data_IF_294988391586
#
_entry.id   IF_294988391586
#
_cell.length_a   1.000
_cell.length_b   1.000
_cell.length_c   1.000
_cell.angle_alpha   90.00
_cell.angle_beta   90.00
_cell.angle_gamma   90.00
#
_symmetry.space_group_name_H-M   'P 1'
#
loop_
_entity.id
_entity.type
_entity.pdbx_description
1 polymer ?
#
# COMPACT_ATOMS: atom_id res chain seq x y z
N UNK A 1 -9.17 -0.21 16.51
CA UNK A 1 -9.61 -0.76 15.73
C UNK A 1 -10.89 -0.63 14.99
N UNK A 2 -12.14 -0.04 14.76
CA UNK A 2 -13.12 0.17 14.03
C UNK A 2 -12.97 0.75 12.48
N UNK A 3 -11.94 1.90 12.99
CA UNK A 3 -11.77 2.87 11.72
C UNK A 3 -11.02 1.93 10.74
N UNK A 4 -10.16 1.53 10.62
CA UNK A 4 -9.74 0.91 9.54
C UNK A 4 -10.14 -0.27 9.09
N UNK A 5 -11.27 -1.39 9.95
CA UNK A 5 -11.72 -2.25 8.87
C UNK A 5 -13.27 -1.54 8.41
N UNK A 6 -13.65 -0.21 8.60
CA UNK A 6 -14.34 0.63 7.82
C UNK A 6 -14.15 0.69 6.74
N UNK A 7 -12.82 1.70 6.43
CA UNK A 7 -11.84 1.84 5.20
C UNK A 7 -11.53 0.64 4.46
N UNK A 8 -11.29 -0.91 5.31
CA UNK A 8 -11.26 -1.84 3.70
C UNK A 8 -12.91 -2.49 3.35
N UNK A 9 -13.34 -2.43 4.47
CA UNK A 9 -15.00 -2.93 3.78
C UNK A 9 -15.80 -1.79 2.68
N UNK A 10 -15.51 -0.57 3.29
CA UNK A 10 -15.81 0.77 2.04
C UNK A 10 -15.15 0.57 0.73
N UNK A 11 -13.47 0.31 0.66
CA UNK A 11 -12.77 -0.17 -0.60
C UNK A 11 -13.18 -1.34 -1.20
N UNK A 12 -13.51 -2.29 -0.48
CA UNK A 12 -13.86 -3.70 -0.95
C UNK A 12 -15.62 -3.45 -1.66
N UNK A 13 -16.32 -2.86 -1.41
CA UNK A 13 -17.22 -2.61 -2.11
C UNK A 13 -16.87 -1.39 -2.85
N UNK A 14 -16.14 -0.33 -2.93
CA UNK A 14 -15.85 0.34 -4.01
C UNK A 14 -15.49 -0.23 -5.46
N UNK A 15 -14.55 -1.35 -4.92
CA UNK A 15 -13.68 -1.88 -5.98
C UNK A 15 -14.47 -2.35 -6.93
N UNK A 16 -15.43 -3.52 -6.05
CA UNK A 16 -15.96 -4.24 -6.65
C UNK A 16 -17.21 -3.68 -7.26
N UNK A 17 -17.82 -2.51 -7.08
CA UNK A 17 -18.63 -1.44 -7.84
C UNK A 17 -18.04 -0.91 -9.50
N UNK A 18 -16.93 -0.72 -9.15
CA UNK A 18 -16.11 -0.17 -10.22
C UNK A 18 -15.78 -0.76 -11.40
N UNK A 19 -15.03 -2.45 -10.88
CA UNK A 19 -14.94 -3.36 -11.33
C UNK A 19 -16.22 -4.01 -12.60
N UNK A 20 -17.47 -4.18 -11.72
CA UNK A 20 -18.53 -4.48 -12.55
C UNK A 20 -19.33 -3.34 -12.99
N UNK A 21 -18.26 -2.01 -13.35
CA UNK A 21 -19.22 -0.98 -14.30
C UNK A 21 -20.28 -0.23 -13.77
N UNK A 22 -20.51 -0.32 -12.35
CA UNK A 22 -21.44 0.28 -11.84
C UNK A 22 -21.49 2.11 -10.97
N UNK A 23 -19.87 2.27 -10.99
CA UNK A 23 -18.94 3.22 -10.47
C UNK A 23 -18.26 3.38 -11.28
N UNK A 24 -17.91 5.10 -11.15
CA UNK A 24 -16.80 5.75 -11.62
C UNK A 24 -15.46 5.39 -11.09
N UNK A 25 -14.38 5.35 -11.67
CA UNK A 25 -13.21 5.10 -11.08
C UNK A 25 -12.17 6.30 -10.38
N UNK A 26 -12.81 7.10 -10.49
CA UNK A 26 -12.75 8.70 -9.14
C UNK A 26 -13.13 8.36 -7.84
N UNK A 27 -14.04 7.14 -7.55
CA UNK A 27 -14.63 6.80 -6.35
C UNK A 27 -13.86 6.30 -5.31
N UNK A 28 -13.24 5.12 -6.48
CA UNK A 28 -11.79 4.50 -5.76
C UNK A 28 -10.82 4.68 -5.58
N UNK A 29 -10.21 6.25 -6.31
CA UNK A 29 -9.59 6.92 -6.36
C UNK A 29 -9.32 7.73 -4.95
N UNK A 30 -10.45 8.25 -4.63
CA UNK A 30 -10.58 9.05 -3.28
C UNK A 30 -10.34 8.16 -2.33
N UNK A 31 -11.21 7.31 -2.14
CA UNK A 31 -10.41 6.26 -0.98
C UNK A 31 -9.35 5.76 -0.99
N UNK A 32 -8.52 5.48 -2.06
CA UNK A 32 -7.20 5.32 -2.03
C UNK A 32 -6.13 5.63 -1.98
N UNK A 33 -6.26 7.12 -1.86
CA UNK A 33 -5.69 8.60 -1.54
C UNK A 33 -5.50 8.41 -0.35
N UNK A 34 -6.74 8.29 0.36
CA UNK A 34 -6.62 8.20 2.18
C UNK A 34 -5.66 7.02 2.24
N UNK A 35 -5.83 5.81 2.11
CA UNK A 35 -5.32 4.70 2.32
C UNK A 35 -3.88 5.23 2.15
N UNK A 36 -3.13 5.67 1.06
CA UNK A 36 -1.88 6.08 0.84
C UNK A 36 -1.52 6.78 2.13
N UNK A 37 -2.12 7.56 2.58
CA UNK A 37 -1.48 8.91 3.45
C UNK A 37 -0.79 7.48 4.76
N UNK A 38 -0.64 6.72 5.18
CA UNK A 38 -0.06 5.73 5.83
C UNK A 38 -0.74 5.02 6.80
N UNK A 39 -1.55 5.11 6.94
CA UNK A 39 -2.62 3.62 7.82
C UNK A 39 -2.05 2.39 7.78
N UNK A 40 -2.18 2.24 6.65
CA UNK A 40 -1.82 0.80 6.28
C UNK A 40 -0.15 0.65 6.20
N UNK A 41 0.46 1.35 6.41
CA UNK A 41 2.03 1.41 6.66
C UNK A 41 2.38 0.96 7.90
N UNK A 42 1.92 1.44 8.75
CA UNK A 42 1.76 0.94 10.36
C UNK A 42 1.41 -0.49 10.36
N UNK A 43 2.07 -0.79 11.89
CA UNK A 43 2.73 -2.61 12.10
C UNK A 43 0.86 -2.88 12.22
N UNK A 44 0.45 -1.88 12.53
CA UNK A 44 -1.29 -2.28 13.17
C UNK A 44 -2.34 -2.14 11.75
N UNK A 45 -1.82 -1.60 10.85
CA UNK A 45 -2.94 -1.73 9.59
C UNK A 45 -2.41 -2.61 8.86
N UNK A 46 -0.61 -2.84 8.85
CA UNK A 46 -0.57 -4.10 8.01
C UNK A 46 -0.67 -5.69 9.09
N UNK A 47 -1.46 -5.23 10.15
CA UNK A 47 -2.19 -6.92 11.04
C UNK A 47 -3.51 -6.63 10.93
N UNK A 48 -3.82 -5.69 10.26
CA UNK A 48 -5.37 -5.45 9.94
C UNK A 48 -5.39 -6.27 8.63
N UNK A 49 -4.62 -5.66 7.39
CA UNK A 49 -4.72 -5.95 6.35
C UNK A 49 -4.81 -7.68 6.67
N UNK A 50 -3.70 -8.18 6.83
CA UNK A 50 -3.42 -9.30 6.86
C UNK A 50 -4.55 -11.01 7.22
N UNK A 51 -5.22 -10.11 8.09
CA UNK A 51 -6.45 -10.42 8.90
C UNK A 51 -7.55 -10.45 7.60
N UNK A 52 -7.82 -9.57 6.73
CA UNK A 52 -9.06 -9.40 6.07
C UNK A 52 -8.75 -9.51 4.53
N UNK A 53 -7.25 -9.77 4.25
CA UNK A 53 -7.18 -9.92 2.90
C UNK A 53 -7.43 -11.48 2.14
N UNK A 54 -7.12 -12.31 3.47
CA UNK A 54 -8.06 -13.52 2.95
C UNK A 54 -9.37 -13.93 2.41
N UNK A 55 -9.95 -13.14 2.66
CA UNK A 55 -11.71 -12.67 2.04
C UNK A 55 -11.94 -11.66 0.96
N UNK A 56 -10.60 -11.68 0.22
CA UNK A 56 -10.21 -11.33 -0.87
C UNK A 56 -9.86 -12.27 -2.01
N UNK A 57 -10.24 -11.77 -3.82
CA UNK A 57 -9.09 -12.35 -4.57
C UNK A 57 -7.69 -12.12 -5.04
N UNK A 58 -7.12 -13.13 -5.80
CA UNK A 58 -5.19 -12.39 -5.98
C UNK A 58 -5.44 -11.13 -6.28
N UNK A 59 -6.18 -10.85 -7.52
CA UNK A 59 -5.95 -9.90 -8.17
C UNK A 59 -5.95 -8.97 -7.07
N UNK A 60 -7.34 -8.37 -6.45
CA UNK A 60 -7.11 -7.29 -5.53
C UNK A 60 -6.15 -7.40 -4.82
N UNK A 61 -5.94 -8.41 -4.15
CA UNK A 61 -4.88 -8.38 -3.11
C UNK A 61 -3.55 -8.15 -4.22
N UNK A 62 -3.07 -8.52 -5.13
CA UNK A 62 -1.74 -7.68 -5.94
C UNK A 62 -2.33 -5.86 -5.75
N UNK A 63 -3.62 -6.11 -6.47
CA UNK A 63 -3.46 -4.69 -6.69
C UNK A 63 -3.47 -3.59 -5.42
N UNK A 64 -3.97 -4.07 -4.33
CA UNK A 64 -4.03 -3.52 -3.27
C UNK A 64 -2.94 -3.18 -3.02
N UNK A 65 -1.84 -4.04 -2.76
CA UNK A 65 -0.25 -4.31 -2.10
C UNK A 65 0.50 -3.53 -2.74
N UNK A 66 0.88 -3.33 -4.37
CA UNK A 66 1.12 -2.80 -4.73
C UNK A 66 0.72 -1.15 -4.75
N UNK A 67 -0.49 -0.79 -4.82
CA UNK A 67 -0.95 0.91 -4.86
C UNK A 67 -0.53 1.31 -3.39
N UNK A 68 -0.53 0.61 -2.34
CA UNK A 68 -0.39 0.54 -1.09
C UNK A 68 1.21 0.75 -0.58
N UNK A 69 1.74 -0.29 -1.10
CA UNK A 69 3.34 -0.53 -0.43
C UNK A 69 4.30 -0.56 -1.73
N UNK A 70 3.94 -0.66 -2.90
CA UNK A 70 4.56 -0.38 -3.95
C UNK A 70 5.44 1.03 -4.06
N UNK A 71 5.05 2.07 -3.67
CA UNK A 71 5.98 3.59 -3.19
C UNK A 71 6.64 2.88 -2.06
N UNK A 72 6.81 2.09 -1.34
CA UNK A 72 7.83 1.74 -0.35
C UNK A 72 8.72 0.71 -0.91
N UNK A 73 8.25 -0.66 -1.53
CA UNK A 73 9.42 -0.98 -2.42
C UNK A 73 10.51 -0.01 -3.21
N UNK A 74 10.12 0.80 -3.97
CA UNK A 74 10.77 1.95 -4.90
C UNK A 74 11.57 2.69 -3.90
N UNK A 75 10.66 3.56 -3.28
CA UNK A 75 11.81 3.82 -2.23
C UNK A 75 12.75 3.36 -1.42
N UNK A 76 12.49 2.26 -0.94
CA UNK A 76 13.55 1.10 -0.46
C UNK A 76 15.31 0.83 -0.92
N UNK A 77 14.46 0.48 -2.77
CA UNK A 77 15.46 0.25 -3.10
C UNK A 77 16.58 1.03 -3.73
N UNK A 78 15.58 2.47 -4.09
CA UNK A 78 16.58 3.42 -4.18
C UNK A 78 17.64 3.74 -2.61
N UNK A 79 16.80 3.80 -1.67
CA UNK A 79 17.94 4.09 -0.50
C UNK A 79 18.61 3.04 -0.26
N UNK A 80 18.72 1.79 -0.75
CA UNK A 80 19.91 0.78 -0.88
C UNK A 80 20.74 0.87 -1.83
N UNK A 81 20.41 1.43 -3.25
CA UNK A 81 21.25 1.91 -4.06
C UNK A 81 22.31 2.78 -4.06
N UNK A 82 21.74 4.25 -3.29
CA UNK A 82 22.08 4.46 -3.04
C UNK A 82 23.21 4.55 -1.59
N UNK A 83 23.21 3.93 -0.43
CA UNK A 83 23.91 3.53 0.61
C UNK A 83 25.18 2.40 -0.21
N UNK A 84 24.80 1.34 -0.73
CA UNK A 84 25.80 0.65 -1.78
C UNK A 84 26.56 1.57 -2.03
N UNK A 85 26.60 2.74 -3.24
CA UNK A 85 27.48 3.57 -3.58
C UNK A 85 28.23 4.57 -2.92
N UNK A 86 27.95 4.34 -1.31
CA UNK A 86 28.66 5.34 -0.36
C UNK A 86 30.00 4.49 0.71
N UNK A 87 30.00 3.16 0.26
CA UNK A 87 31.11 2.49 0.94
C UNK A 87 32.24 2.40 0.57
N UNK A 88 32.37 2.85 -0.50
CA UNK A 88 33.61 3.20 -1.20
C UNK A 88 34.20 4.55 -1.16
N UNK A 89 34.19 5.42 -0.93
CA UNK A 89 33.79 6.86 -0.37
C UNK A 89 34.70 6.97 0.94
N UNK A 90 34.99 6.18 2.04
CA UNK A 90 35.12 6.19 2.91
C UNK A 90 36.55 5.70 3.28
N UNK A 91 37.78 5.69 2.31
CA UNK A 91 39.05 5.32 2.46
C UNK A 91 39.94 6.48 2.70
N UNK A 92 39.88 7.72 2.47
CA UNK A 92 40.55 9.04 3.09
C UNK A 92 40.00 9.91 4.34
N UNK A 93 40.24 9.30 5.42
CA UNK A 93 40.41 10.18 6.69
C UNK A 93 41.84 9.06 7.30
N UNK A 94 43.27 9.83 7.47
CA UNK A 94 43.81 9.94 7.80
C UNK A 94 44.16 11.41 8.53
#
# INVERSE_FOLDING_TARGET
MAFQVMLLVDLFDVYDKVRDGLVDNHHLNARLHVLKTGIFKTEQGKRSWAFWKILRDQEFVDWFEHEIYGDLGEARKTIFKTAEGREDLNVFRQ
#
